data_IF_824852838307
#
_entry.id   IF_824852838307
#
_cell.length_a   1.000
_cell.length_b   1.000
_cell.length_c   1.000
_cell.angle_alpha   90.00
_cell.angle_beta   90.00
_cell.angle_gamma   90.00
#
_symmetry.space_group_name_H-M   'P 1'
#
loop_
_entity.id
_entity.type
_entity.pdbx_description
1 polymer ?
#
# COMPACT_ATOMS: atom_id res chain seq x y z
N UNK A 1 9.08 -32.20 86.36
CA UNK A 1 8.05 -33.47 85.98
C UNK A 1 7.73 -33.30 84.79
N UNK A 2 6.95 -34.33 84.53
CA UNK A 2 6.54 -34.70 83.36
C UNK A 2 5.00 -33.62 82.39
N UNK A 3 4.63 -33.63 81.06
CA UNK A 3 3.38 -33.83 80.78
C UNK A 3 2.92 -32.83 79.49
N UNK A 4 3.32 -33.15 78.61
CA UNK A 4 2.53 -33.57 77.16
C UNK A 4 1.02 -32.66 77.18
N UNK A 5 1.18 -32.27 75.98
CA UNK A 5 -0.22 -32.33 75.23
C UNK A 5 0.20 -31.94 73.64
N UNK A 6 -0.90 -32.15 72.83
CA UNK A 6 -0.39 -33.19 71.53
C UNK A 6 -0.57 -32.62 70.36
N UNK A 7 -0.07 -33.95 69.24
CA UNK A 7 -0.77 -33.85 67.84
C UNK A 7 -2.06 -33.30 67.32
N UNK A 8 -1.95 -32.53 66.32
CA UNK A 8 -2.81 -32.68 65.38
C UNK A 8 -2.71 -32.71 63.85
N UNK A 9 -3.00 -33.70 63.31
CA UNK A 9 -2.96 -34.47 61.93
C UNK A 9 -3.38 -33.51 61.09
N UNK A 10 -3.14 -32.91 60.29
CA UNK A 10 -3.45 -32.48 58.65
C UNK A 10 -3.39 -32.91 57.62
N UNK A 11 -4.09 -34.28 56.89
CA UNK A 11 -4.03 -34.65 55.51
C UNK A 11 -4.49 -34.14 55.09
N UNK A 12 -3.97 -33.02 53.82
CA UNK A 12 -5.03 -32.88 52.62
C UNK A 12 -4.56 -32.92 51.15
N UNK A 13 -4.71 -34.28 50.70
CA UNK A 13 -4.70 -34.16 49.07
C UNK A 13 -3.65 -34.30 48.03
N UNK A 14 -3.42 -34.56 47.58
CA UNK A 14 -1.96 -34.84 46.39
C UNK A 14 -3.25 -34.69 45.16
N UNK A 15 -2.84 -33.62 44.64
CA UNK A 15 -3.74 -33.57 43.80
C UNK A 15 -2.54 -33.82 42.02
N UNK A 16 -3.64 -34.58 41.66
CA UNK A 16 -2.93 -35.04 40.08
C UNK A 16 -3.05 -34.17 39.37
N UNK A 17 -1.90 -33.55 38.73
CA UNK A 17 -2.17 -32.69 37.63
C UNK A 17 -1.78 -33.13 36.60
N UNK A 18 -2.39 -33.65 35.56
CA UNK A 18 -2.59 -34.40 34.24
C UNK A 18 -1.68 -32.92 33.36
N UNK A 19 -0.36 -33.13 33.25
CA UNK A 19 0.40 -32.13 31.95
C UNK A 19 -0.35 -32.91 30.89
N UNK A 20 -0.98 -32.31 30.19
CA UNK A 20 -0.74 -32.58 28.44
C UNK A 20 -0.29 -31.80 27.97
N UNK A 21 1.00 -32.75 27.43
CA UNK A 21 1.73 -31.95 26.36
C UNK A 21 0.93 -31.40 25.24
N UNK A 22 0.71 -30.10 24.85
CA UNK A 22 0.01 -29.63 23.52
C UNK A 22 1.55 -29.57 22.53
N UNK A 23 1.80 -30.88 21.42
CA UNK A 23 2.46 -31.11 20.73
C UNK A 23 2.35 -29.79 19.82
N UNK A 24 3.18 -29.26 19.60
CA UNK A 24 2.48 -27.54 18.64
C UNK A 24 3.45 -28.18 17.32
N UNK A 25 2.22 -28.78 16.38
CA UNK A 25 2.06 -28.87 15.36
C UNK A 25 2.90 -27.66 14.44
N UNK A 26 4.52 -27.58 14.62
CA UNK A 26 5.36 -26.58 13.43
C UNK A 26 4.86 -27.45 12.19
N UNK A 27 3.58 -26.40 11.91
CA UNK A 27 3.34 -26.99 10.33
C UNK A 27 4.22 -25.69 9.68
N UNK A 28 5.56 -26.59 8.72
CA UNK A 28 6.59 -25.82 8.07
C UNK A 28 5.43 -25.32 6.89
N UNK A 29 5.47 -23.76 7.46
CA UNK A 29 4.96 -22.98 6.04
C UNK A 29 5.66 -23.16 4.96
N UNK A 30 5.59 -23.98 4.66
CA UNK A 30 6.82 -24.32 2.84
C UNK A 30 6.74 -22.43 2.51
N UNK A 31 7.05 -22.00 2.53
CA UNK A 31 7.32 -20.92 1.63
C UNK A 31 6.97 -21.11 0.33
N UNK A 32 6.46 -20.60 -0.43
CA UNK A 32 6.64 -20.17 -1.61
C UNK A 32 7.72 -19.80 -2.48
N UNK A 33 8.29 -20.54 -3.08
CA UNK A 33 9.65 -19.38 -3.89
C UNK A 33 9.40 -18.24 -4.07
N UNK A 34 9.89 -17.15 -3.77
CA UNK A 34 9.86 -15.76 -4.09
C UNK A 34 10.32 -15.69 -5.81
N UNK A 35 9.57 -15.15 -6.22
CA UNK A 35 9.78 -14.73 -7.86
C UNK A 35 11.44 -14.51 -7.90
N UNK A 36 11.69 -14.70 -8.80
CA UNK A 36 13.01 -13.82 -8.99
C UNK A 36 12.93 -12.36 -9.81
N UNK A 37 13.81 -11.57 -10.11
CA UNK A 37 13.72 -10.20 -10.56
C UNK A 37 13.13 -10.62 -12.26
N UNK A 38 14.10 -11.66 -13.03
CA UNK A 38 13.92 -11.66 -14.45
C UNK A 38 12.38 -12.18 -14.47
N UNK A 39 12.04 -13.28 -13.86
CA UNK A 39 10.69 -14.09 -14.13
C UNK A 39 9.18 -13.04 -13.72
N UNK A 40 9.92 -12.11 -12.76
CA UNK A 40 8.95 -10.83 -12.51
C UNK A 40 8.52 -9.92 -14.03
N UNK A 41 9.65 -9.32 -14.03
CA UNK A 41 10.24 -8.31 -15.46
C UNK A 41 9.68 -8.84 -16.87
N UNK A 42 9.35 -10.39 -16.61
CA UNK A 42 8.99 -11.05 -18.24
C UNK A 42 7.66 -11.27 -17.45
N UNK A 43 7.19 -11.48 -16.84
CA UNK A 43 5.38 -11.86 -16.41
C UNK A 43 5.18 -10.09 -16.69
N UNK A 44 5.49 -9.13 -16.37
CA UNK A 44 4.51 -7.68 -16.45
C UNK A 44 4.90 -7.36 -17.96
N UNK A 45 5.67 -7.90 -18.66
CA UNK A 45 6.19 -7.68 -20.21
C UNK A 45 4.91 -8.08 -20.81
N UNK A 46 4.57 -9.47 -20.23
CA UNK A 46 3.31 -10.13 -20.91
C UNK A 46 2.09 -9.92 -20.86
N UNK A 47 2.05 -9.25 -19.63
CA UNK A 47 0.63 -8.01 -19.41
C UNK A 47 0.84 -7.19 -19.80
N UNK A 48 2.04 -6.67 -20.59
CA UNK A 48 1.96 -5.17 -21.27
C UNK A 48 1.86 -3.85 -20.12
N UNK A 49 2.33 -4.48 -19.03
CA UNK A 49 3.06 -2.93 -18.36
C UNK A 49 3.53 -1.99 -18.63
N UNK A 50 4.72 -2.06 -19.53
CA UNK A 50 5.36 -1.46 -20.29
C UNK A 50 4.59 -0.70 -21.58
N UNK A 51 3.56 -0.88 -22.15
CA UNK A 51 2.96 -0.46 -23.03
C UNK A 51 2.59 1.20 -23.30
N UNK A 52 3.08 2.44 -22.13
CA UNK A 52 2.94 3.38 -21.88
C UNK A 52 4.32 3.77 -21.88
N UNK A 53 5.73 3.18 -21.61
CA UNK A 53 6.53 3.83 -21.38
C UNK A 53 7.25 4.49 -22.59
N UNK A 54 7.85 5.79 -22.68
CA UNK A 54 8.66 7.03 -23.34
C UNK A 54 9.32 6.71 -24.53
N UNK A 55 9.93 5.28 -24.00
CA UNK A 55 11.37 4.96 -24.63
C UNK A 55 11.00 3.50 -24.98
N UNK A 56 11.22 2.74 -26.51
CA UNK A 56 11.53 1.45 -26.74
C UNK A 56 12.17 0.79 -25.98
N UNK A 57 11.38 0.40 -25.40
CA UNK A 57 11.94 -1.33 -24.09
C UNK A 57 12.76 -1.93 -24.82
N UNK A 58 13.99 -2.05 -24.37
CA UNK A 58 14.68 -3.34 -24.88
C UNK A 58 14.70 -4.39 -24.09
N UNK A 59 14.03 -5.29 -24.71
CA UNK A 59 13.28 -6.49 -24.02
C UNK A 59 13.99 -7.63 -23.68
N UNK A 60 15.64 -7.62 -24.75
CA UNK A 60 17.00 -8.31 -24.22
C UNK A 60 18.04 -7.95 -23.10
N UNK A 61 17.52 -6.51 -22.44
CA UNK A 61 18.15 -6.09 -21.24
C UNK A 61 17.35 -6.03 -20.17
N UNK A 62 16.75 -7.10 -19.81
CA UNK A 62 15.83 -7.20 -18.19
C UNK A 62 15.94 -6.70 -17.06
N UNK A 63 17.46 -6.64 -17.31
CA UNK A 63 17.89 -6.09 -16.04
C UNK A 63 18.16 -4.77 -15.66
N UNK A 64 17.73 -4.29 -16.80
CA UNK A 64 17.77 -2.61 -17.14
C UNK A 64 16.37 -2.04 -17.24
N UNK A 65 15.39 -3.00 -16.97
CA UNK A 65 13.78 -2.46 -17.03
C UNK A 65 13.52 -2.13 -15.58
N UNK A 66 13.02 -0.58 -14.78
CA UNK A 66 13.49 -0.63 -13.78
C UNK A 66 11.41 -0.20 -13.96
N UNK A 67 10.71 -0.85 -13.07
CA UNK A 67 9.35 -0.64 -12.89
C UNK A 67 9.11 0.39 -11.77
N UNK A 68 9.94 0.89 -10.83
CA UNK A 68 9.79 2.44 -10.70
C UNK A 68 10.52 3.80 -11.45
N UNK A 69 10.76 3.35 -12.67
CA UNK A 69 10.96 4.46 -13.89
C UNK A 69 9.60 5.61 -13.83
N UNK A 70 9.68 6.68 -13.27
CA UNK A 70 8.32 7.45 -13.75
C UNK A 70 8.47 7.55 -16.00
N UNK A 71 8.96 7.29 -16.29
CA UNK A 71 9.06 7.07 -18.04
C UNK A 71 7.99 5.73 -18.62
N UNK A 72 7.92 4.94 -17.86
CA UNK A 72 7.40 4.28 -17.68
C UNK A 72 5.50 4.60 -17.64
N UNK A 73 5.14 5.83 -17.17
CA UNK A 73 3.65 6.07 -17.29
C UNK A 73 3.21 5.50 -16.26
N UNK A 74 3.56 4.64 -15.08
CA UNK A 74 3.30 3.57 -14.42
C UNK A 74 3.51 4.22 -12.85
N UNK A 75 4.28 4.83 -12.84
CA UNK A 75 5.01 5.46 -11.30
C UNK A 75 4.87 6.83 -11.19
N UNK A 76 4.88 6.99 -9.96
CA UNK A 76 4.89 8.59 -9.13
C UNK A 76 5.56 8.51 -8.28
N UNK A 77 6.69 9.38 -7.79
CA UNK A 77 6.93 9.34 -6.02
C UNK A 77 6.16 10.11 -5.50
N UNK A 78 5.86 10.49 -4.31
CA UNK A 78 5.08 12.05 -3.66
C UNK A 78 5.30 11.75 -2.58
N UNK A 79 5.55 12.87 -2.00
CA UNK A 79 5.97 13.25 -0.82
C UNK A 79 4.40 13.25 0.25
N UNK A 80 4.29 12.33 0.93
CA UNK A 80 2.87 12.37 1.80
C UNK A 80 2.68 13.60 2.61
N UNK A 81 3.92 14.02 2.96
CA UNK A 81 3.79 15.28 3.75
C UNK A 81 3.33 16.71 2.69
N UNK A 82 3.68 16.63 1.76
CA UNK A 82 3.38 17.32 0.69
C UNK A 82 2.07 17.48 0.23
N UNK A 83 1.69 16.04 -0.52
CA UNK A 83 0.36 15.89 -0.23
C UNK A 83 -0.93 16.29 0.19
N UNK A 84 -0.46 16.38 1.82
CA UNK A 84 -1.56 16.57 2.96
C UNK A 84 -1.36 18.08 3.90
N UNK A 85 -0.15 18.60 2.96
CA UNK A 85 0.01 20.20 3.12
C UNK A 85 -0.40 20.89 2.14
N UNK A 86 -1.21 20.05 1.07
CA UNK A 86 -1.61 20.68 0.09
C UNK A 86 -0.31 21.10 -0.88
N UNK A 87 0.36 20.64 -0.96
CA UNK A 87 1.74 21.11 -1.71
C UNK A 87 1.70 20.06 -3.55
N UNK A 88 1.37 20.57 -4.40
CA UNK A 88 0.89 19.61 -5.61
C UNK A 88 1.82 19.30 -7.18
N UNK A 89 2.64 20.58 -6.69
CA UNK A 89 3.48 20.83 -8.18
C UNK A 89 4.84 19.88 -7.78
N UNK A 90 5.14 19.09 -7.05
CA UNK A 90 6.23 18.18 -7.31
C UNK A 90 5.55 17.17 -7.93
N UNK A 91 4.33 16.34 -7.79
CA UNK A 91 3.87 15.01 -8.07
C UNK A 91 2.67 15.37 -9.55
N UNK A 92 1.80 16.27 -9.50
CA UNK A 92 0.75 16.31 -10.29
C UNK A 92 1.13 16.95 -11.89
N UNK A 93 2.18 17.31 -12.11
CA UNK A 93 2.39 17.49 -13.37
C UNK A 93 2.95 15.68 -13.97
N UNK A 94 3.55 15.00 -13.33
CA UNK A 94 4.11 13.18 -13.65
C UNK A 94 2.48 12.85 -13.97
N UNK A 95 1.28 12.89 -12.68
CA UNK A 95 0.36 12.46 -12.73
C UNK A 95 -0.57 12.82 -13.85
N UNK A 96 -0.63 14.04 -14.38
CA UNK A 96 -0.65 14.73 -15.85
C UNK A 96 -0.64 13.85 -17.04
N UNK A 97 1.03 13.66 -16.73
CA UNK A 97 1.28 12.84 -17.63
C UNK A 97 0.82 11.66 -18.02
N UNK A 98 1.08 10.36 -16.99
CA UNK A 98 0.38 9.09 -16.76
C UNK A 98 -0.89 9.24 -17.41
N UNK A 99 -1.49 9.90 -16.68
CA UNK A 99 -3.81 10.30 -16.99
C UNK A 99 -3.60 10.67 -18.65
N UNK A 100 -2.99 10.85 -19.21
CA UNK A 100 -2.74 11.70 -20.07
C UNK A 100 -2.92 10.52 -21.30
N UNK A 101 -1.73 9.54 -20.89
CA UNK A 101 -1.48 8.48 -21.63
C UNK A 101 -2.91 7.54 -21.73
N UNK A 102 -3.71 7.43 -21.16
CA UNK A 102 -4.69 7.14 -20.69
C UNK A 102 -6.25 8.23 -21.59
N UNK A 103 -5.77 9.05 -22.50
CA UNK A 103 -6.68 9.68 -22.28
C UNK A 103 -7.92 10.48 -21.51
N UNK A 104 -7.31 10.67 -20.43
CA UNK A 104 -8.28 11.21 -18.86
C UNK A 104 -7.34 12.67 -18.49
N UNK A 105 -7.63 13.43 -18.31
CA UNK A 105 -7.17 14.73 -17.91
C UNK A 105 -7.22 14.94 -16.30
N UNK A 106 -6.31 15.76 -15.79
CA UNK A 106 -6.77 15.94 -14.26
C UNK A 106 -6.01 17.28 -13.98
N UNK A 107 -6.59 17.89 -13.40
CA UNK A 107 -6.95 19.00 -12.37
C UNK A 107 -7.02 18.74 -11.31
N UNK A 108 -6.19 20.01 -10.39
CA UNK A 108 -5.88 19.57 -8.94
C UNK A 108 -6.18 20.64 -8.20
N UNK A 109 -7.06 20.98 -7.45
CA UNK A 109 -7.13 23.07 -7.24
C UNK A 109 -7.41 23.01 -5.74
N UNK A 110 -6.70 23.52 -4.77
CA UNK A 110 -6.98 24.07 -3.32
C UNK A 110 -8.86 24.80 -3.21
N UNK A 111 -9.64 24.28 -2.42
CA UNK A 111 -10.71 25.06 -2.40
C UNK A 111 -9.92 26.34 -1.67
N UNK A 112 -11.42 27.33 -1.36
CA UNK A 112 -10.99 28.88 -0.64
C UNK A 112 -11.33 28.43 0.59
N UNK A 113 -11.70 27.52 1.00
CA UNK A 113 -12.35 26.62 2.85
C UNK A 113 -10.88 25.76 3.19
N UNK A 114 -10.03 25.35 2.36
CA UNK A 114 -9.28 24.84 2.89
C UNK A 114 -8.79 24.20 4.48
N UNK A 115 -8.34 25.36 4.66
CA UNK A 115 -8.02 25.48 6.26
C UNK A 115 -8.87 25.14 6.96
N UNK A 116 -9.62 25.15 6.95
CA UNK A 116 -11.24 24.57 7.46
C UNK A 116 -12.47 23.45 7.23
N UNK A 117 -11.61 22.97 5.77
CA UNK A 117 -12.23 21.85 5.52
C UNK A 117 -11.74 20.69 4.81
N UNK A 118 -10.31 20.87 4.52
CA UNK A 118 -9.04 19.86 4.62
C UNK A 118 -9.43 19.64 2.65
N UNK A 119 -10.42 20.41 2.32
CA UNK A 119 -11.02 19.98 0.40
C UNK A 119 -10.53 20.51 0.37
N UNK A 120 -10.38 19.62 -1.15
CA UNK A 120 -9.66 20.17 -2.31
C UNK A 120 -10.57 19.95 -3.89
N UNK A 121 -10.04 20.45 -4.86
CA UNK A 121 -11.13 19.89 -6.27
C UNK A 121 -10.21 19.36 -7.24
N UNK A 122 -10.24 17.81 -7.40
CA UNK A 122 -9.98 17.07 -8.60
C UNK A 122 -10.98 17.18 -9.81
N UNK A 123 -10.67 17.50 -10.58
CA UNK A 123 -11.75 17.88 -12.26
C UNK A 123 -13.04 18.25 -11.79
N UNK A 124 -13.17 19.01 -10.67
CA UNK A 124 -14.56 19.70 -10.42
C UNK A 124 -15.09 19.16 -9.17
N UNK A 125 -14.67 17.64 -8.39
CA UNK A 125 -15.58 16.71 -7.67
C UNK A 125 -14.32 17.45 -5.98
N UNK A 126 -15.45 18.31 -5.44
CA UNK A 126 -14.65 18.50 -3.80
C UNK A 126 -14.25 16.68 -3.36
N UNK A 127 -13.20 16.70 -2.59
CA UNK A 127 -12.48 15.64 -2.14
C UNK A 127 -12.07 16.16 -0.62
N UNK A 128 -12.63 15.45 0.06
CA UNK A 128 -11.79 15.71 1.75
C UNK A 128 -11.22 15.04 1.68
N UNK A 129 -9.75 15.76 2.15
CA UNK A 129 -8.78 14.72 2.01
C UNK A 129 -7.98 14.18 3.70
N UNK A 130 -8.64 14.65 4.52
CA UNK A 130 -9.11 13.76 6.22
C UNK A 130 -10.16 15.44 6.70
N UNK A 131 -10.03 14.40 7.76
CA UNK A 131 -10.63 15.55 8.60
C UNK A 131 -9.95 16.09 9.82
N UNK A 132 -10.66 16.81 11.20
CA UNK A 132 -10.15 17.08 12.44
C UNK A 132 -9.68 16.16 13.37
N UNK A 133 -10.14 15.31 13.03
CA UNK A 133 -9.85 14.33 13.85
C UNK A 133 -8.33 13.43 13.65
N UNK A 134 -8.40 13.15 12.08
CA UNK A 134 -7.58 12.46 11.57
C UNK A 134 -6.19 13.58 11.26
N UNK A 135 -6.35 14.79 11.52
CA UNK A 135 -5.28 15.70 12.25
C UNK A 135 -4.54 15.42 13.10
N UNK A 136 -5.92 15.81 14.09
CA UNK A 136 -5.27 15.34 15.67
C UNK A 136 -4.91 14.22 16.07
N UNK A 137 -5.09 13.46 15.23
CA UNK A 137 -4.45 12.02 15.99
C UNK A 137 -2.97 11.85 14.91
N UNK A 138 -2.85 12.56 14.34
CA UNK A 138 -1.61 12.27 13.24
C UNK A 138 -1.60 11.26 12.20
N UNK A 139 -2.89 10.60 11.89
CA UNK A 139 -3.39 9.55 10.60
C UNK A 139 -3.43 10.53 8.91
N UNK A 140 -3.13 12.27 9.40
CA UNK A 140 -4.04 12.89 8.18
C UNK A 140 -2.85 12.49 7.10
N UNK A 141 -1.98 12.04 7.20
CA UNK A 141 -0.71 11.94 5.87
C UNK A 141 -1.54 10.68 5.18
N UNK A 142 -1.86 9.67 5.95
CA UNK A 142 -2.48 8.83 5.53
C UNK A 142 -4.03 8.53 4.78
N UNK A 143 -4.40 9.50 5.68
CA UNK A 143 -6.18 9.75 4.99
C UNK A 143 -6.35 10.96 4.19
N UNK A 144 -5.09 11.25 3.74
CA UNK A 144 -4.90 12.28 2.56
C UNK A 144 -4.49 11.84 1.27
N UNK A 145 -3.60 10.73 1.25
CA UNK A 145 -2.93 10.37 -0.11
C UNK A 145 -4.17 9.14 0.07
N UNK A 146 -4.80 8.63 0.84
CA UNK A 146 -5.98 7.44 0.48
C UNK A 146 -7.13 7.94 0.16
N UNK A 147 -7.87 9.20 0.20
CA UNK A 147 -8.43 9.80 -0.41
C UNK A 147 -8.05 10.47 -1.64
N UNK A 148 -7.19 10.99 -2.12
CA UNK A 148 -6.63 11.18 -2.87
C UNK A 148 -6.81 10.59 -4.53
N UNK A 149 -6.19 9.45 -4.03
CA UNK A 149 -6.12 8.66 -5.06
C UNK A 149 -7.40 7.59 -4.91
N UNK A 150 -8.27 7.72 -4.15
CA UNK A 150 -9.49 6.97 -4.37
C UNK A 150 -10.15 7.53 -5.29
N UNK A 151 -10.16 9.05 -5.00
CA UNK A 151 -11.06 9.86 -6.33
C UNK A 151 -10.34 9.26 -7.24
N UNK A 152 -8.84 9.72 -7.47
CA UNK A 152 -8.08 9.37 -9.02
C UNK A 152 -8.77 7.93 -9.79
N UNK A 153 -9.21 6.80 -9.04
CA UNK A 153 -9.69 5.71 -8.98
C UNK A 153 -11.17 6.06 -9.84
N UNK A 154 -11.56 6.75 -9.07
CA UNK A 154 -13.19 6.49 -9.44
C UNK A 154 -13.27 7.34 -10.94
N UNK A 155 -12.55 8.25 -10.98
CA UNK A 155 -12.27 9.35 -12.01
C UNK A 155 -11.87 8.20 -13.28
N UNK A 156 -10.87 6.97 -13.17
CA UNK A 156 -10.66 6.39 -13.81
C UNK A 156 -11.37 5.18 -14.37
N UNK A 157 -12.34 4.78 -13.43
CA UNK A 157 -13.35 3.91 -13.92
C UNK A 157 -14.48 4.76 -14.83
N UNK A 158 -14.60 5.71 -14.09
CA UNK A 158 -15.56 6.52 -15.23
C UNK A 158 -15.20 6.98 -16.70
N UNK A 159 -14.05 6.76 -16.69
CA UNK A 159 -13.77 7.14 -18.38
C UNK A 159 -12.83 5.67 -18.80
N UNK A 160 -13.32 4.59 -17.67
CA UNK A 160 -13.66 3.09 -18.49
C UNK A 160 -12.05 2.72 -18.50
N UNK A 161 -10.92 3.38 -17.87
CA UNK A 161 -9.87 2.72 -17.98
C UNK A 161 -9.97 1.26 -16.62
N UNK A 162 -9.17 0.08 -17.07
CA UNK A 162 -9.05 -1.01 -16.33
C UNK A 162 -7.75 -0.74 -15.42
N UNK A 163 -7.00 0.23 -15.07
CA UNK A 163 -6.27 0.46 -14.37
C UNK A 163 -6.65 0.85 -13.34
N UNK A 164 -6.01 1.00 -11.93
CA UNK A 164 -5.93 1.71 -10.12
C UNK A 164 -4.63 1.68 -9.92
N UNK A 165 -4.67 3.26 -9.59
CA UNK A 165 -3.71 3.22 -8.42
C UNK A 165 -3.48 2.12 -7.27
N UNK A 166 -2.17 1.80 -7.15
CA UNK A 166 -1.98 1.04 -5.86
C UNK A 166 -0.91 1.92 -5.24
N UNK A 167 -0.91 2.19 -3.89
CA UNK A 167 -0.07 2.89 -2.82
C UNK A 167 0.91 2.12 -2.50
N UNK A 168 2.31 2.54 -2.32
CA UNK A 168 3.48 1.51 -2.45
C UNK A 168 3.99 2.82 -1.39
N UNK A 169 4.69 2.16 -0.26
CA UNK A 169 5.31 2.53 0.78
C UNK A 169 4.45 3.93 1.44
N UNK A 170 4.16 3.29 2.37
CA UNK A 170 2.71 4.18 3.04
C UNK A 170 3.21 5.12 4.52
N UNK A 171 4.13 5.59 4.20
CA UNK A 171 4.92 6.42 4.93
C UNK A 171 5.09 7.76 4.57
N UNK A 172 6.32 8.41 5.18
CA UNK A 172 6.72 10.65 4.19
C UNK A 172 7.15 9.83 2.63
N UNK A 173 7.75 8.62 2.24
CA UNK A 173 8.07 8.19 1.24
C UNK A 173 7.35 7.59 0.18
N UNK A 174 5.95 8.15 0.01
CA UNK A 174 5.11 7.61 -0.79
C UNK A 174 5.41 7.45 -1.99
N UNK A 175 4.55 6.66 -2.46
CA UNK A 175 4.51 6.19 -3.95
C UNK A 175 3.21 5.93 -4.35
N UNK A 176 2.98 5.78 -5.66
CA UNK A 176 1.48 5.00 -6.58
C UNK A 176 2.10 4.23 -7.54
N UNK A 177 1.97 3.51 -8.07
CA UNK A 177 1.93 2.60 -8.84
C UNK A 177 0.54 2.14 -9.71
N UNK A 178 0.33 2.73 -11.17
CA UNK A 178 -0.85 2.29 -11.76
C UNK A 178 -1.14 0.91 -12.52
N UNK A 179 -1.92 -0.03 -12.01
CA UNK A 179 -1.14 -1.21 -12.51
C UNK A 179 -3.08 -1.92 -12.89
N UNK A 180 -3.39 -2.80 -13.86
CA UNK A 180 -4.14 -3.51 -14.26
C UNK A 180 -3.73 -4.57 -13.05
N UNK A 181 -5.22 -5.40 -12.83
CA UNK A 181 -5.55 -6.65 -11.99
C UNK A 181 -4.29 -7.68 -12.28
N UNK A 182 -4.27 -8.04 -13.25
CA UNK A 182 -3.02 -8.90 -13.78
C UNK A 182 -1.89 -8.51 -13.34
N UNK A 183 -1.48 -7.14 -13.43
CA UNK A 183 0.17 -6.83 -13.25
C UNK A 183 0.19 -6.59 -11.90
N UNK A 184 -1.14 -6.05 -10.47
CA UNK A 184 -1.02 -6.26 -9.26
C UNK A 184 -1.04 -7.48 -8.80
N UNK A 185 -1.61 -8.45 -9.30
CA UNK A 185 -1.28 -10.01 -8.73
C UNK A 185 0.17 -10.54 -8.71
N UNK A 186 0.54 -9.85 -10.14
CA UNK A 186 2.33 -10.41 -10.33
C UNK A 186 2.96 -9.64 -9.25
N UNK A 187 2.74 -8.27 -8.72
CA UNK A 187 3.06 -7.41 -7.86
C UNK A 187 3.05 -8.16 -6.06
N UNK A 188 2.07 -8.19 -5.81
CA UNK A 188 1.47 -8.99 -4.92
C UNK A 188 2.75 -10.52 -4.95
N UNK A 189 2.64 -11.30 -5.60
CA UNK A 189 3.06 -12.17 -5.37
C UNK A 189 4.58 -11.97 -5.42
N UNK A 190 5.74 -11.42 -5.56
CA UNK A 190 6.37 -10.55 -5.83
C UNK A 190 7.02 -9.89 -4.43
N UNK A 191 5.80 -9.22 -3.71
CA UNK A 191 6.17 -8.42 -2.49
C UNK A 191 6.00 -9.08 -1.45
N UNK A 192 5.09 -10.40 -1.47
CA UNK A 192 4.09 -10.46 -0.61
C UNK A 192 4.69 -11.15 0.88
N UNK A 193 6.09 -10.80 1.50
CA UNK A 193 6.63 -11.13 2.67
C UNK A 193 7.46 -9.99 2.94
N UNK A 194 7.10 -8.19 1.73
CA UNK A 194 7.68 -6.96 2.33
C UNK A 194 6.32 -6.22 2.14
N UNK A 195 5.91 -6.02 2.93
CA UNK A 195 4.64 -5.60 4.00
C UNK A 195 5.14 -3.95 2.45
N UNK A 196 6.00 -3.18 2.84
CA UNK A 196 6.10 -1.77 2.49
C UNK A 196 6.39 -1.34 1.24
N UNK A 197 6.72 -2.44 0.43
CA UNK A 197 6.83 -2.96 -1.11
C UNK A 197 5.48 -3.04 -1.82
N UNK A 198 4.77 -3.77 -0.83
CA UNK A 198 3.61 -4.42 -1.51
C UNK A 198 2.83 -3.33 -1.79
N UNK A 199 1.94 -2.99 -3.00
CA UNK A 199 0.97 -2.27 -3.78
C UNK A 199 -0.42 -2.37 -3.15
N UNK A 200 -0.77 -1.16 -2.42
CA UNK A 200 -1.92 -1.35 -1.55
C UNK A 200 -3.48 -0.01 -1.88
N UNK A 201 -4.58 -1.15 -2.50
CA UNK A 201 -5.31 -0.52 -2.87
C UNK A 201 -6.16 1.01 -2.13
N UNK A 202 -6.23 1.82 -2.40
CA UNK A 202 -6.47 3.03 -1.37
C UNK A 202 -8.08 2.87 -1.17
#
# INVERSE_FOLDING_TARGET
MKCLFPLLLLTIIVSCQNKKESETIKTAVVKEPQMTDNEFVLKLIEVGFFKHTESTIDTTKMDSLNVYDENTNKFVRIDAEELAEFNFDSFVPQLKKILAKRNVSLSVEKTEEIEKTYEIKINNLRVQLYNEWQLNDGSFWKAASTNFFKSLNQILKENKVEERFYLVNGGNDLSALLLTESQYKIFSKKYNSIPNDLPIMP
#
